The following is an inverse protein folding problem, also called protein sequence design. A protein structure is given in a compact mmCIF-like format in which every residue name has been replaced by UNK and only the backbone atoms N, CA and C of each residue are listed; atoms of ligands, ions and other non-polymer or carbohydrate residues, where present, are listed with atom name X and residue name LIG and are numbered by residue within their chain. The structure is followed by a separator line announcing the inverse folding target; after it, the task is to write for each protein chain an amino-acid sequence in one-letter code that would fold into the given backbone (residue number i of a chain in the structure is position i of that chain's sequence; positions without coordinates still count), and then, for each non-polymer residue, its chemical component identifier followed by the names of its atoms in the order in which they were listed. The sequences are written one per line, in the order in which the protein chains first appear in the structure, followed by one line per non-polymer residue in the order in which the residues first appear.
data_IF_189036767582
#
_entry.id   IF_189036767582
#
_cell.length_a   1.000
_cell.length_b   1.000
_cell.length_c   1.000
_cell.angle_alpha   90.00
_cell.angle_beta   90.00
_cell.angle_gamma   90.00
#
_symmetry.space_group_name_H-M   'P 1'
#
loop_
_entity.id
_entity.type
_entity.pdbx_description
1 polymer ?
#
# COMPACT_ATOMS: atom_id res chain seq x y z
N UNK A 1 16.34 14.56 -26.30
CA UNK A 1 15.82 15.32 -24.76
C UNK A 1 16.38 14.31 -23.46
N UNK A 2 16.87 15.17 -22.68
CA UNK A 2 17.97 15.11 -21.38
C UNK A 2 16.44 15.20 -20.47
N UNK A 3 17.38 14.66 -19.40
CA UNK A 3 16.29 14.25 -18.12
C UNK A 3 16.19 15.75 -17.47
N UNK A 4 15.20 15.62 -17.06
CA UNK A 4 14.58 17.20 -16.14
C UNK A 4 15.57 17.55 -14.93
N UNK A 5 15.60 18.26 -14.19
CA UNK A 5 15.90 18.43 -12.74
C UNK A 5 15.09 18.31 -11.72
N UNK A 6 13.18 18.87 -12.30
CA UNK A 6 12.23 18.77 -11.64
C UNK A 6 12.09 16.97 -11.05
N UNK A 7 12.33 16.88 -9.37
CA UNK A 7 11.82 15.92 -9.26
C UNK A 7 11.32 15.95 -7.60
N UNK A 8 10.67 14.40 -7.55
CA UNK A 8 10.15 14.65 -6.05
C UNK A 8 8.18 14.21 -5.99
N UNK A 9 7.84 13.94 -4.79
CA UNK A 9 6.79 13.65 -4.93
C UNK A 9 5.86 15.63 -4.70
N UNK A 10 4.52 15.51 -4.74
CA UNK A 10 4.35 16.88 -4.72
C UNK A 10 2.66 16.62 -4.78
N UNK A 11 1.61 17.57 -4.24
CA UNK A 11 0.26 17.42 -4.52
C UNK A 11 -0.25 18.61 -4.95
N UNK A 12 -1.16 18.71 -5.32
CA UNK A 12 -2.20 20.05 -5.84
C UNK A 12 -3.27 19.95 -5.48
N UNK A 13 -3.91 21.40 -4.81
CA UNK A 13 -5.49 21.39 -3.99
C UNK A 13 -5.88 22.63 -5.12
N UNK A 14 -7.31 23.12 -5.14
CA UNK A 14 -7.77 24.15 -5.60
C UNK A 14 -7.01 25.21 -5.40
N UNK A 15 -7.16 25.59 -3.96
CA UNK A 15 -6.55 27.29 -2.93
C UNK A 15 -6.61 26.18 -1.61
N UNK A 16 -5.90 27.13 -0.74
CA UNK A 16 -5.51 27.36 0.30
C UNK A 16 -7.20 27.49 1.29
N UNK A 17 -6.81 26.94 2.62
CA UNK A 17 -8.11 26.45 3.10
C UNK A 17 -9.33 25.53 3.55
N UNK A 18 -9.79 25.45 4.29
CA UNK A 18 -10.74 24.02 4.50
C UNK A 18 -10.27 22.61 4.68
N UNK A 19 -11.44 21.81 4.24
CA UNK A 19 -10.98 20.25 4.51
C UNK A 19 -9.56 19.94 3.65
N UNK A 20 -9.85 20.63 1.96
CA UNK A 20 -8.93 20.32 1.70
C UNK A 20 -7.47 20.52 1.72
N UNK A 21 -7.04 21.49 2.09
CA UNK A 21 -5.81 21.62 2.83
C UNK A 21 -5.24 20.88 4.03
N UNK A 22 -6.45 20.73 4.69
CA UNK A 22 -6.04 20.00 5.90
C UNK A 22 -5.74 18.59 5.15
N UNK A 23 -6.37 17.40 4.54
CA UNK A 23 -6.10 16.68 3.57
C UNK A 23 -4.62 16.92 3.48
N UNK A 24 -4.35 17.53 2.35
CA UNK A 24 -3.09 17.86 2.23
C UNK A 24 -2.13 17.82 3.11
N UNK A 25 -2.33 18.62 4.08
CA UNK A 25 -1.30 18.60 5.21
C UNK A 25 -0.98 17.42 5.54
N UNK A 26 -2.13 16.52 6.32
CA UNK A 26 -2.32 14.93 6.83
C UNK A 26 -1.09 14.28 6.05
N UNK A 27 -1.53 14.16 4.26
CA UNK A 27 -0.88 13.05 4.02
C UNK A 27 0.38 13.57 3.61
N UNK A 28 0.81 14.79 3.15
CA UNK A 28 2.23 15.36 3.38
C UNK A 28 2.91 15.50 4.26
N UNK A 29 2.57 14.93 5.68
CA UNK A 29 2.98 14.67 6.71
C UNK A 29 3.55 13.06 6.83
N UNK A 30 2.30 12.43 6.28
CA UNK A 30 2.32 10.61 6.52
C UNK A 30 3.85 10.51 5.35
N UNK A 31 3.94 11.53 4.06
CA UNK A 31 4.59 11.10 2.74
C UNK A 31 6.00 11.10 3.33
N UNK A 32 6.06 12.48 4.07
CA UNK A 32 7.55 12.79 4.68
C UNK A 32 7.81 11.79 5.54
N UNK A 33 6.87 11.53 6.36
CA UNK A 33 7.89 10.75 7.60
C UNK A 33 8.18 9.45 7.36
N UNK A 34 7.86 8.74 6.04
CA UNK A 34 8.19 7.68 5.20
C UNK A 34 9.29 7.69 4.67
N UNK A 35 9.90 9.17 4.70
CA UNK A 35 11.43 8.73 3.93
C UNK A 35 10.99 9.18 2.44
N UNK A 36 10.07 10.05 2.16
CA UNK A 36 9.72 10.47 0.67
C UNK A 36 10.18 11.39 0.25
N UNK A 37 10.94 11.82 -0.70
CA UNK A 37 11.54 12.86 -1.41
C UNK A 37 10.15 13.51 -1.54
N UNK A 38 10.21 14.59 -1.31
CA UNK A 38 9.10 15.74 -1.39
C UNK A 38 10.51 16.74 -2.40
N UNK A 39 9.04 17.93 -2.99
CA UNK A 39 9.45 19.06 -3.43
C UNK A 39 9.63 20.30 -2.68
N UNK A 40 10.45 21.42 -3.09
CA UNK A 40 10.54 22.29 -2.16
C UNK A 40 8.93 23.02 -1.90
N UNK A 41 8.28 22.98 -3.26
CA UNK A 41 6.91 23.10 -2.80
C UNK A 41 5.71 22.75 -3.37
N UNK A 42 6.10 21.51 -1.62
CA UNK A 42 5.03 19.94 -2.38
C UNK A 42 3.65 20.37 -1.88
N UNK A 43 3.07 21.32 -1.65
CA UNK A 43 1.71 21.50 -2.17
C UNK A 43 1.58 22.64 -2.84
N UNK A 44 0.71 23.02 -4.03
CA UNK A 44 0.81 23.62 -4.91
C UNK A 44 -0.79 23.92 -5.35
N UNK A 45 -1.07 25.27 -4.78
CA UNK A 45 -2.46 25.93 -5.51
C UNK A 45 -2.61 25.83 -6.89
N UNK A 46 -3.94 25.25 -7.18
CA UNK A 46 -4.31 25.28 -9.01
C UNK A 46 -5.52 25.21 -9.56
N UNK A 47 -6.21 26.30 -9.19
CA UNK A 47 -7.68 26.20 -10.23
C UNK A 47 -7.48 26.28 -11.30
N UNK A 48 -6.66 26.17 -11.93
CA UNK A 48 -6.75 25.73 -13.33
C UNK A 48 -7.42 24.05 -13.65
N UNK A 49 -6.64 23.04 -12.46
CA UNK A 49 -7.48 21.60 -12.69
C UNK A 49 -9.34 21.28 -12.56
N UNK A 50 -9.34 20.44 -13.68
CA UNK A 50 -10.34 20.35 -13.52
C UNK A 50 -11.11 19.62 -12.75
N UNK A 51 -10.63 18.53 -12.28
CA UNK A 51 -10.78 17.67 -10.61
C UNK A 51 -11.11 18.26 -9.52
N UNK A 52 -9.95 19.08 -9.32
CA UNK A 52 -9.53 19.97 -8.10
C UNK A 52 -10.96 20.55 -7.91
N UNK A 53 -10.78 21.43 -9.27
CA UNK A 53 -12.55 22.71 -9.22
C UNK A 53 -13.89 22.23 -9.29
N UNK A 54 -14.04 20.75 -9.86
CA UNK A 54 -15.49 20.69 -10.18
C UNK A 54 -16.02 19.33 -8.79
N UNK A 55 -14.89 19.12 -8.06
CA UNK A 55 -15.15 18.09 -6.83
C UNK A 55 -15.82 19.18 -6.07
N UNK A 56 -16.82 17.90 -5.92
CA UNK A 56 -17.87 18.80 -4.42
C UNK A 56 -16.94 18.26 -2.70
N UNK A 57 -16.41 17.36 -3.07
CA UNK A 57 -15.71 16.78 -1.49
C UNK A 57 -14.43 17.28 -2.08
N UNK A 58 -13.80 17.07 -0.44
CA UNK A 58 -12.24 17.82 -0.07
C UNK A 58 -11.49 16.50 -1.44
N UNK A 59 -10.66 17.87 -2.49
CA UNK A 59 -9.99 17.05 -3.41
C UNK A 59 -8.34 17.48 -3.62
N UNK A 60 -7.80 16.34 -3.59
CA UNK A 60 -6.52 16.78 -3.75
C UNK A 60 -6.01 15.47 -4.46
N UNK A 61 -5.04 16.20 -5.55
CA UNK A 61 -4.11 15.53 -6.89
C UNK A 61 -2.74 14.81 -6.61
N UNK A 62 -2.65 14.06 -6.28
CA UNK A 62 -1.10 13.54 -6.43
C UNK A 62 -0.63 13.37 -7.17
N UNK A 63 0.99 13.67 -7.50
CA UNK A 63 1.90 13.61 -8.07
C UNK A 63 3.28 13.05 -7.58
N UNK A 64 3.31 11.73 -8.01
CA UNK A 64 4.12 10.78 -6.98
C UNK A 64 5.59 10.99 -7.59
N UNK A 65 6.15 11.50 -8.66
CA UNK A 65 7.34 12.07 -9.22
C UNK A 65 7.03 12.36 -11.03
N UNK A 66 8.05 12.41 -11.50
CA UNK A 66 8.74 13.00 -12.72
C UNK A 66 9.20 11.93 -13.75
N UNK A 67 8.46 11.56 -14.63
CA UNK A 67 9.19 10.56 -15.58
C UNK A 67 10.51 11.27 -16.19
N UNK A 68 10.17 12.79 -16.56
CA UNK A 68 11.64 13.13 -16.96
C UNK A 68 12.86 13.13 -15.84
N UNK A 69 12.50 12.45 -14.70
CA UNK A 69 13.53 12.50 -13.82
C UNK A 69 13.72 11.48 -13.50
N UNK A 70 15.52 10.95 -13.86
CA UNK A 70 15.72 9.51 -13.89
C UNK A 70 15.90 9.04 -11.93
N UNK A 71 16.03 9.33 -10.87
CA UNK A 71 15.90 9.29 -10.11
C UNK A 71 14.58 8.76 -9.19
N UNK A 72 13.45 9.65 -9.79
CA UNK A 72 11.90 9.39 -9.75
C UNK A 72 11.48 8.26 -10.61
N UNK A 73 12.21 7.94 -11.50
CA UNK A 73 11.91 7.01 -12.57
C UNK A 73 12.52 5.55 -11.89
N UNK A 74 13.14 5.33 -11.34
CA UNK A 74 13.83 4.49 -10.67
C UNK A 74 13.08 4.18 -9.16
N UNK A 75 13.21 5.00 -8.49
CA UNK A 75 12.07 4.91 -7.63
C UNK A 75 10.90 4.33 -7.73
N UNK A 76 10.15 5.15 -8.48
CA UNK A 76 8.63 4.11 -9.58
C UNK A 76 8.78 2.47 -9.88
N UNK A 77 9.60 2.29 -10.46
CA UNK A 77 10.24 1.32 -10.96
C UNK A 77 10.09 0.15 -9.70
N UNK A 78 10.78 0.66 -8.35
CA UNK A 78 10.64 -0.12 -7.49
C UNK A 78 9.82 -0.66 -6.37
N UNK A 79 9.30 -1.81 -5.90
CA UNK A 79 8.15 -2.15 -5.77
C UNK A 79 7.80 -2.04 -4.58
N UNK A 80 9.28 -2.23 -3.60
CA UNK A 80 9.54 -2.01 -1.86
C UNK A 80 8.61 -0.55 -1.99
N UNK A 81 9.21 0.76 -2.93
CA UNK A 81 9.40 2.44 -3.11
C UNK A 81 7.59 2.59 -3.21
N UNK A 82 7.05 1.86 -4.14
CA UNK A 82 5.66 2.18 -4.60
C UNK A 82 5.03 2.10 -3.44
N UNK A 83 5.23 0.24 -2.59
CA UNK A 83 4.25 0.27 -1.91
C UNK A 83 4.57 0.96 -0.57
N UNK A 84 5.77 1.55 -0.14
CA UNK A 84 5.93 2.38 1.21
C UNK A 84 5.52 4.31 0.84
N UNK A 85 5.34 4.22 -0.59
CA UNK A 85 4.73 5.33 -0.92
C UNK A 85 2.95 5.26 -0.59
N UNK A 86 2.55 4.52 -1.03
CA UNK A 86 1.16 3.85 -0.90
C UNK A 86 0.47 3.88 0.44
N UNK A 87 1.34 3.52 1.10
CA UNK A 87 0.90 3.36 2.43
C UNK A 87 0.45 4.91 3.04
N UNK A 88 1.95 5.47 2.80
CA UNK A 88 2.04 6.36 3.25
C UNK A 88 1.07 7.50 3.26
N UNK A 89 0.58 7.51 1.84
CA UNK A 89 -0.70 8.34 1.44
C UNK A 89 -2.18 8.04 1.67
N UNK A 90 -1.69 6.62 2.26
CA UNK A 90 -2.97 6.15 2.35
C UNK A 90 -3.33 6.42 4.29
N UNK A 91 -1.98 6.56 4.87
CA UNK A 91 -1.75 6.73 6.04
C UNK A 91 -2.24 8.17 6.68
N UNK A 92 -1.99 8.88 5.45
CA UNK A 92 -2.37 10.49 5.39
C UNK A 92 -3.75 10.52 5.37
N UNK A 93 -4.53 10.17 4.44
CA UNK A 93 -5.77 10.00 4.37
C UNK A 93 -6.63 9.79 5.36
N UNK A 94 -6.55 8.61 6.06
CA UNK A 94 -6.74 8.23 7.09
C UNK A 94 -6.59 8.76 8.38
N UNK A 95 -5.49 9.98 8.89
CA UNK A 95 -5.06 10.35 9.85
C UNK A 95 -6.62 11.67 9.39
N UNK A 96 -6.81 12.42 7.97
CA UNK A 96 -7.49 13.35 7.51
C UNK A 96 -9.34 12.75 8.19
N UNK A 97 -9.19 11.63 7.89
CA UNK A 97 -10.90 11.12 8.44
C UNK A 97 -10.40 10.49 9.52
N UNK A 98 -9.25 11.43 10.35
CA UNK A 98 -9.56 10.78 12.03
C UNK A 98 -9.70 8.88 12.12
N UNK A 99 -9.56 8.30 11.15
CA UNK A 99 -9.47 6.74 11.23
C UNK A 99 -8.24 5.93 11.67
N UNK A 100 -8.01 5.56 12.69
CA UNK A 100 -6.50 4.63 12.88
C UNK A 100 -5.98 3.81 12.31
N UNK A 101 -4.65 3.73 11.62
CA UNK A 101 -4.11 3.16 10.84
C UNK A 101 -4.19 1.73 11.24
N UNK A 102 -4.74 0.76 10.78
CA UNK A 102 -4.21 -0.72 11.41
C UNK A 102 -3.09 -1.41 10.35
N UNK A 103 -2.02 -1.23 10.97
CA UNK A 103 -1.31 -2.85 10.20
C UNK A 103 -2.04 -3.79 9.58
N UNK A 104 -1.57 -3.67 8.28
CA UNK A 104 -2.28 -5.35 7.26
C UNK A 104 -2.02 -6.37 8.31
N UNK A 105 -3.14 -7.22 9.05
CA UNK A 105 -2.79 -7.94 9.97
C UNK A 105 -3.23 -9.66 8.86
N UNK A 106 -3.21 -8.95 7.31
CA UNK A 106 -3.66 -10.19 6.49
C UNK A 106 -2.19 -11.28 6.95
N UNK A 107 -0.53 -10.66 7.05
CA UNK A 107 0.33 -11.16 7.14
C UNK A 107 0.24 -12.70 8.49
N UNK A 108 -0.46 -11.62 9.49
CA UNK A 108 -0.69 -12.49 10.65
C UNK A 108 -1.81 -13.54 10.59
N UNK A 109 -2.80 -13.30 10.09
CA UNK A 109 -4.28 -14.27 9.97
C UNK A 109 -3.21 -15.07 9.23
N UNK A 110 -2.82 -15.00 8.16
CA UNK A 110 -2.07 -15.81 7.53
C UNK A 110 -0.99 -17.01 7.68
N UNK A 111 -0.34 -16.31 9.00
CA UNK A 111 0.75 -17.18 9.28
C UNK A 111 0.21 -17.86 10.37
N UNK A 112 -0.61 -17.54 11.52
CA UNK A 112 -1.75 -18.02 12.01
C UNK A 112 -2.54 -19.34 11.83
N UNK A 113 -2.83 -19.30 10.32
CA UNK A 113 -3.85 -20.35 9.77
C UNK A 113 -2.57 -21.00 9.33
N UNK A 114 -1.73 -20.92 8.82
CA UNK A 114 0.13 -21.87 8.38
C UNK A 114 0.10 -22.55 10.05
N UNK A 115 0.51 -21.57 10.96
CA UNK A 115 0.69 -22.55 12.01
C UNK A 115 -0.35 -23.22 12.78
N UNK A 116 -1.97 -22.79 12.31
CA UNK A 116 -3.08 -23.54 13.17
C UNK A 116 -2.76 -25.16 12.12
N UNK A 117 -2.50 -25.16 10.35
CA UNK A 117 -2.92 -26.15 9.56
C UNK A 117 -1.67 -27.03 9.84
N UNK A 118 -0.28 -26.80 10.22
CA UNK A 118 0.29 -27.44 10.19
C UNK A 118 0.16 -28.33 12.04
N UNK A 119 0.13 -27.39 13.12
CA UNK A 119 0.25 -28.55 14.42
C UNK A 119 -1.66 -29.20 14.70
N UNK A 120 -2.40 -28.88 13.72
CA UNK A 120 -3.39 -29.66 13.86
C UNK A 120 -3.12 -30.75 12.41
N UNK A 121 -2.11 -30.85 11.98
CA UNK A 121 -1.42 -32.25 11.44
C UNK A 121 -2.41 -31.86 9.76
N UNK A 122 -2.94 -30.91 9.51
CA UNK A 122 -3.97 -31.01 7.52
C UNK A 122 -2.81 -30.61 6.72
N UNK A 123 -1.59 -29.78 7.24
CA UNK A 123 -0.46 -29.39 5.90
C UNK A 123 0.79 -29.87 7.02
N UNK A 124 1.77 -30.82 6.28
CA UNK A 124 2.94 -31.28 7.12
C UNK A 124 3.99 -30.66 5.95
N UNK A 125 3.92 -30.64 4.91
CA UNK A 125 5.21 -30.22 4.29
C UNK A 125 5.72 -31.04 3.30
N UNK A 126 6.74 -31.38 2.68
CA UNK A 126 7.51 -32.34 2.14
C UNK A 126 8.26 -32.94 3.07
N UNK A 127 9.61 -33.91 2.59
CA UNK A 127 10.16 -34.83 3.77
C UNK A 127 10.83 -33.70 4.41
N UNK A 128 11.27 -32.97 4.04
CA UNK A 128 12.20 -32.13 4.71
C UNK A 128 11.71 -30.86 5.96
N UNK A 129 10.04 -30.81 5.75
CA UNK A 129 9.53 -30.04 6.53
C UNK A 129 9.16 -28.92 5.72
N UNK A 130 9.47 -28.53 4.84
CA UNK A 130 9.19 -27.32 4.15
C UNK A 130 7.55 -27.61 3.18
N UNK A 131 6.79 -26.36 3.78
CA UNK A 131 5.61 -26.20 3.34
C UNK A 131 5.14 -26.19 2.50
N UNK A 132 5.90 -25.65 1.21
CA UNK A 132 6.06 -25.07 -0.14
C UNK A 132 5.06 -24.15 0.11
N UNK A 133 4.79 -23.32 0.23
CA UNK A 133 3.64 -22.52 0.76
C UNK A 133 3.33 -21.39 -0.71
N UNK A 134 4.51 -21.39 -1.40
CA UNK A 134 4.61 -20.79 -2.65
C UNK A 134 4.14 -21.39 -4.20
N UNK A 135 4.26 -22.52 -3.60
CA UNK A 135 3.74 -23.16 -4.69
C UNK A 135 2.16 -23.88 -5.23
N UNK A 136 1.94 -24.09 -6.19
CA UNK A 136 0.21 -24.37 -6.60
C UNK A 136 0.11 -26.18 -5.89
N UNK A 137 -0.88 -25.88 -5.54
CA UNK A 137 -1.49 -27.67 -4.77
C UNK A 137 -2.10 -28.14 -5.76
N UNK A 138 -1.64 -29.15 -5.77
CA UNK A 138 -2.38 -29.96 -6.50
C UNK A 138 -3.73 -30.83 -6.20
N UNK A 139 -4.73 -30.98 -6.76
CA UNK A 139 -6.33 -31.47 -6.49
C UNK A 139 -5.54 -32.66 -5.16
N UNK A 140 -4.66 -33.58 -5.84
CA UNK A 140 -4.66 -34.92 -5.06
C UNK A 140 -4.00 -34.08 -3.39
N UNK A 141 -3.49 -33.28 -3.25
CA UNK A 141 -2.90 -32.99 -2.31
C UNK A 141 -3.96 -32.05 -1.55
N UNK A 142 -4.65 -31.16 -1.89
CA UNK A 142 -6.24 -30.80 -1.56
C UNK A 142 -7.16 -31.42 -1.48
N UNK A 143 -7.46 -32.36 -1.88
CA UNK A 143 -8.40 -34.09 -1.31
C UNK A 143 -7.80 -34.87 0.07
N UNK A 144 -6.27 -35.12 0.16
CA UNK A 144 -5.73 -34.95 1.15
C UNK A 144 -5.70 -34.13 2.57
N UNK A 145 -5.55 -33.25 2.98
CA UNK A 145 -5.85 -32.18 3.52
C UNK A 145 -7.37 -31.82 3.66
N UNK A 146 -8.70 -32.16 3.05
CA UNK A 146 -9.74 -31.91 3.01
C UNK A 146 -10.43 -33.27 4.12
N UNK A 147 -9.75 -34.49 3.84
CA UNK A 147 -9.95 -35.57 4.24
C UNK A 147 -9.10 -35.88 5.90
N UNK A 148 -7.85 -35.22 6.23
CA UNK A 148 -7.38 -34.98 7.14
C UNK A 148 -8.06 -34.11 8.51
N UNK A 149 -8.63 -32.80 7.42
CA UNK A 149 -9.45 -31.92 8.44
C UNK A 149 -11.33 -32.54 8.88
N UNK A 150 -11.43 -33.29 8.09
CA UNK A 150 -12.48 -34.52 7.93
C UNK A 150 -12.48 -35.11 9.19
N UNK A 151 -11.21 -35.80 9.22
CA UNK A 151 -10.92 -37.05 10.45
C UNK A 151 -11.01 -36.36 12.41
N UNK A 152 -10.23 -34.99 11.54
CA UNK A 152 -9.60 -34.28 12.96
C UNK A 152 -11.08 -33.44 13.55
N UNK A 153 -12.22 -32.88 12.81
CA UNK A 153 -12.79 -32.09 13.15
C UNK A 153 -14.50 -32.28 12.45
N UNK A 154 -14.29 -33.49 11.69
CA UNK A 154 -15.91 -33.57 11.10
C UNK A 154 -16.73 -34.68 11.95
N UNK A 155 -17.59 -33.96 12.67
CA UNK A 155 -18.81 -34.60 13.91
C UNK A 155 -19.80 -35.53 12.61
#
# INVERSE_FOLDING_TARGET
SGWSSASGWSEYIYGPGGDREKAAQDILAAVKAAGITVRSTPIVYDPGLYVLKHTVAPAVLLEQGFHTNQGDVANLKDAAYRQRLAEAEAKGILTYLGIPWKEDTANTDFERAIQWVRENGIMLGNTDGDMMLDQPVTRKQFAVMLYRYHEKFGR
#
